data_IF_437138516370
#
_entry.id   IF_437138516370
#
_cell.length_a   1.000
_cell.length_b   1.000
_cell.length_c   1.000
_cell.angle_alpha   90.00
_cell.angle_beta   90.00
_cell.angle_gamma   90.00
#
_symmetry.space_group_name_H-M   'P 1'
#
loop_
_entity.id
_entity.type
_entity.pdbx_description
1 polymer ?
#
# COMPACT_ATOMS: atom_id res chain seq x y z
N UNK A 1 22.01 -11.45 32.46
CA UNK A 1 21.22 -12.05 31.07
C UNK A 1 21.53 -11.22 30.35
N UNK A 2 22.46 -11.21 29.28
CA UNK A 2 22.61 -10.52 28.16
C UNK A 2 21.21 -10.33 27.41
N UNK A 3 20.68 -9.12 27.34
CA UNK A 3 19.55 -9.07 26.08
C UNK A 3 20.24 -9.40 25.03
N UNK A 4 19.62 -10.51 24.44
CA UNK A 4 20.43 -11.06 22.93
C UNK A 4 19.48 -9.62 22.10
N UNK A 5 19.88 -8.47 21.75
CA UNK A 5 19.70 -7.99 20.49
C UNK A 5 19.38 -8.60 19.69
N UNK A 6 18.20 -8.20 19.17
CA UNK A 6 17.28 -8.97 17.91
C UNK A 6 17.98 -8.04 16.55
N UNK A 7 18.12 -8.54 15.45
CA UNK A 7 18.19 -7.67 14.42
C UNK A 7 17.64 -8.55 12.91
N UNK A 8 17.32 -7.30 12.59
CA UNK A 8 16.15 -6.92 11.38
C UNK A 8 17.29 -6.54 9.80
N UNK A 9 16.79 -7.55 8.95
CA UNK A 9 17.28 -6.72 7.52
C UNK A 9 16.30 -6.01 7.62
N UNK A 10 17.11 -4.52 7.21
CA UNK A 10 16.27 -2.99 6.79
C UNK A 10 16.85 -3.15 5.14
N UNK A 11 15.24 -2.79 4.09
CA UNK A 11 15.92 -2.83 3.03
C UNK A 11 16.37 -1.29 2.49
N UNK A 12 15.87 -0.73 3.15
CA UNK A 12 16.21 0.88 3.04
C UNK A 12 18.29 1.11 3.60
N UNK A 13 18.34 0.62 4.27
CA UNK A 13 19.94 1.00 4.78
C UNK A 13 20.75 -0.44 4.03
N UNK A 14 20.03 -1.70 3.69
CA UNK A 14 20.51 -2.83 2.85
C UNK A 14 21.43 -3.20 4.23
N UNK A 15 20.76 -3.25 5.60
CA UNK A 15 22.09 -4.06 6.36
C UNK A 15 21.37 -4.44 7.38
N UNK A 16 21.74 -5.59 8.02
CA UNK A 16 20.96 -6.14 9.81
C UNK A 16 21.33 -5.11 10.28
N UNK A 17 20.00 -4.58 10.87
CA UNK A 17 20.45 -3.31 12.43
C UNK A 17 19.41 -3.70 13.30
N UNK A 18 20.05 -3.41 14.66
CA UNK A 18 19.28 -3.79 15.41
C UNK A 18 18.18 -3.39 15.93
N UNK A 19 16.70 -4.20 15.58
CA UNK A 19 15.67 -3.78 16.18
C UNK A 19 15.14 -3.23 17.11
N UNK A 20 14.69 -1.55 17.35
CA UNK A 20 14.50 -0.61 18.83
C UNK A 20 13.35 -0.36 18.07
N UNK A 21 11.71 -0.75 19.03
CA UNK A 21 10.76 -0.76 18.96
C UNK A 21 11.00 0.54 19.13
N UNK A 22 9.52 1.42 18.73
CA UNK A 22 9.04 3.02 19.14
C UNK A 22 8.74 3.36 20.30
N UNK A 23 7.55 1.89 20.93
CA UNK A 23 7.02 1.84 21.96
C UNK A 23 7.73 0.67 22.98
N UNK A 24 8.67 1.07 23.89
CA UNK A 24 9.16 -0.59 24.28
C UNK A 24 8.19 -1.43 24.88
N UNK A 25 8.31 -2.90 24.38
CA UNK A 25 7.61 -3.91 24.09
C UNK A 25 6.14 -3.99 23.14
N UNK A 26 6.10 -3.00 22.45
CA UNK A 26 5.38 -2.92 21.26
C UNK A 26 6.40 -3.06 20.34
N UNK A 27 5.23 -3.42 18.98
CA UNK A 27 5.77 -3.78 17.79
C UNK A 27 4.55 -3.25 16.63
N UNK A 28 4.71 -2.24 15.99
CA UNK A 28 3.47 -1.93 15.23
C UNK A 28 4.21 -2.39 13.87
N UNK A 29 3.20 -3.10 13.51
CA UNK A 29 4.07 -3.81 11.82
C UNK A 29 2.73 -3.97 11.03
N UNK A 30 2.33 -3.37 9.42
CA UNK A 30 2.00 -3.33 8.81
C UNK A 30 2.28 -4.23 7.55
N UNK A 31 1.39 -4.86 6.69
CA UNK A 31 2.32 -5.93 5.73
C UNK A 31 1.24 -5.61 4.51
N UNK A 32 1.67 -5.14 3.27
CA UNK A 32 1.08 -5.38 2.32
C UNK A 32 0.16 -6.22 1.71
N UNK A 33 -1.35 -6.29 1.98
CA UNK A 33 -2.44 -7.82 1.69
C UNK A 33 -2.47 -7.86 -0.20
N UNK A 34 -2.97 -8.94 -0.21
CA UNK A 34 -3.20 -8.94 -1.19
C UNK A 34 -4.43 -8.44 -2.36
N UNK A 35 -4.53 -8.16 -3.71
CA UNK A 35 -5.69 -7.39 -4.49
C UNK A 35 -6.73 -9.11 -4.54
N UNK A 36 -7.81 -9.02 -4.08
CA UNK A 36 -8.62 -10.11 -3.96
C UNK A 36 -9.52 -10.22 -5.15
N UNK A 37 -8.94 -10.78 -6.58
CA UNK A 37 -9.70 -10.79 -7.65
C UNK A 37 -9.78 -12.36 -8.07
N UNK A 38 -8.67 -12.93 -7.22
CA UNK A 38 -8.41 -14.41 -7.98
C UNK A 38 -8.37 -15.17 -6.40
N UNK A 39 -7.85 -16.58 -6.66
CA UNK A 39 -7.11 -17.38 -6.12
C UNK A 39 -6.04 -16.82 -5.63
N UNK A 40 -5.10 -16.93 -4.48
CA UNK A 40 -3.79 -16.58 -4.49
C UNK A 40 -3.11 -17.78 -4.78
N UNK A 41 -1.60 -17.40 -5.65
CA UNK A 41 -0.72 -18.25 -5.69
C UNK A 41 0.56 -18.16 -4.47
N UNK A 42 1.01 -19.38 -4.44
CA UNK A 42 2.45 -18.95 -3.84
C UNK A 42 3.16 -18.01 -3.76
N UNK A 43 3.29 -17.07 -4.59
CA UNK A 43 3.78 -16.15 -4.55
C UNK A 43 3.04 -14.60 -3.85
N UNK A 44 2.06 -15.10 -3.61
CA UNK A 44 1.13 -14.10 -2.87
C UNK A 44 1.18 -14.85 -1.39
N UNK A 45 1.33 -16.14 -1.02
CA UNK A 45 1.44 -16.95 0.36
C UNK A 45 3.09 -16.51 0.96
N UNK A 46 3.83 -16.64 -0.05
CA UNK A 46 5.52 -16.18 0.71
C UNK A 46 5.30 -15.20 1.29
N UNK A 47 4.80 -13.94 1.38
CA UNK A 47 5.85 -12.94 2.19
C UNK A 47 4.58 -13.04 3.34
N UNK A 48 3.37 -13.45 3.19
CA UNK A 48 2.28 -13.81 4.41
C UNK A 48 2.60 -14.96 5.67
N UNK A 49 3.24 -15.94 4.97
CA UNK A 49 3.75 -16.85 6.00
C UNK A 49 5.32 -16.74 6.75
N UNK A 50 5.97 -15.41 5.68
CA UNK A 50 7.12 -15.10 6.14
C UNK A 50 6.72 -14.13 7.22
N UNK A 51 6.08 -12.92 7.34
CA UNK A 51 5.79 -12.26 8.19
C UNK A 51 4.95 -12.58 9.08
N UNK A 52 4.43 -13.52 9.21
CA UNK A 52 3.95 -14.03 10.25
C UNK A 52 4.91 -14.82 11.17
N UNK A 53 5.81 -15.33 10.26
CA UNK A 53 6.76 -16.14 11.21
C UNK A 53 7.74 -14.99 11.79
N UNK A 54 8.14 -14.08 11.15
CA UNK A 54 8.57 -13.08 11.60
C UNK A 54 7.43 -12.32 13.25
N UNK A 55 6.24 -12.40 12.97
CA UNK A 55 5.12 -11.74 13.60
C UNK A 55 5.36 -13.02 15.37
N UNK A 56 5.36 -13.97 14.67
CA UNK A 56 5.35 -15.29 15.94
C UNK A 56 6.79 -14.79 17.16
N UNK A 57 7.82 -14.72 16.09
CA UNK A 57 9.28 -14.64 16.73
C UNK A 57 9.05 -13.51 17.73
N UNK A 58 8.61 -12.29 17.32
CA UNK A 58 8.39 -11.22 18.19
C UNK A 58 7.77 -11.45 19.37
N UNK A 59 5.92 -12.05 18.96
CA UNK A 59 5.59 -12.57 20.41
C UNK A 59 6.14 -13.72 20.97
N UNK A 60 7.27 -14.53 20.80
CA UNK A 60 8.11 -15.55 21.21
C UNK A 60 9.01 -14.30 22.47
N UNK A 61 9.40 -13.53 21.89
CA UNK A 61 10.44 -12.43 22.34
C UNK A 61 9.42 -11.82 23.40
N UNK A 62 8.34 -12.04 23.57
CA UNK A 62 7.61 -11.29 24.36
C UNK A 62 7.08 -9.73 24.34
N UNK A 63 6.91 -9.66 22.83
CA UNK A 63 6.45 -8.27 22.38
C UNK A 63 5.02 -8.51 21.84
N UNK A 64 4.40 -7.39 22.25
CA UNK A 64 2.83 -7.00 22.11
C UNK A 64 2.68 -6.83 20.51
N UNK A 65 2.32 -7.44 19.68
CA UNK A 65 2.37 -7.50 18.32
C UNK A 65 1.17 -7.12 17.71
N UNK A 66 1.12 -5.57 17.06
CA UNK A 66 -0.14 -5.09 16.45
C UNK A 66 0.34 -5.12 14.66
N UNK A 67 -0.39 -6.26 14.24
CA UNK A 67 -0.07 -6.30 13.06
C UNK A 67 -1.20 -6.44 11.65
N UNK A 68 -1.40 -5.76 11.26
CA UNK A 68 -2.68 -5.45 10.13
C UNK A 68 -1.72 -5.45 8.95
N UNK A 69 -2.57 -6.13 8.22
CA UNK A 69 -2.85 -6.66 6.94
C UNK A 69 -3.49 -6.52 6.18
N UNK A 70 -3.99 -5.59 5.08
CA UNK A 70 -5.28 -4.83 4.27
C UNK A 70 -5.86 -5.94 3.38
N UNK A 71 -7.00 -6.09 2.42
CA UNK A 71 -7.70 -6.22 1.15
C UNK A 71 -7.42 -5.26 0.21
N UNK A 72 -6.64 -4.98 -0.77
CA UNK A 72 -7.65 -4.27 -2.06
C UNK A 72 -8.45 -4.81 -2.23
N UNK A 73 -9.30 -4.43 -2.25
CA UNK A 73 -10.95 -4.55 -2.48
C UNK A 73 -11.29 -4.07 -3.96
N UNK A 74 -11.21 -2.56 -4.02
CA UNK A 74 -11.35 -2.16 -5.42
C UNK A 74 -10.33 -2.00 -6.09
N UNK A 75 -10.05 -2.36 -7.67
CA UNK A 75 -8.90 -2.12 -8.32
C UNK A 75 -9.06 -2.79 -9.79
N UNK A 76 -8.08 -2.52 -10.55
CA UNK A 76 -8.65 -2.69 -12.37
C UNK A 76 -8.72 -4.14 -12.68
N UNK A 77 -8.02 -5.12 -11.62
CA UNK A 77 -8.28 -6.86 -11.82
C UNK A 77 -9.61 -7.28 -11.61
N UNK A 78 -10.09 -6.69 -10.03
CA UNK A 78 -11.64 -6.53 -10.00
C UNK A 78 -12.17 -6.54 -10.35
N UNK A 79 -12.32 -5.39 -11.45
CA UNK A 79 -13.87 -4.52 -12.26
C UNK A 79 -13.49 -5.62 -13.32
N UNK A 80 -12.38 -5.84 -14.07
CA UNK A 80 -12.42 -6.52 -14.91
C UNK A 80 -12.98 -7.89 -15.30
N UNK A 81 -12.32 -8.40 -13.47
CA UNK A 81 -12.97 -10.29 -13.43
C UNK A 81 -14.53 -9.65 -13.38
N UNK A 82 -15.20 -8.92 -12.61
CA UNK A 82 -16.74 -8.68 -12.23
C UNK A 82 -17.27 -8.82 -13.50
N UNK A 83 -16.84 -7.62 -14.95
CA UNK A 83 -17.19 -7.74 -15.79
C UNK A 83 -17.23 -8.98 -16.65
N UNK A 84 -16.37 -9.80 -16.18
CA UNK A 84 -16.45 -11.02 -17.30
C UNK A 84 -17.27 -12.24 -16.33
N UNK A 85 -17.77 -11.88 -14.95
CA UNK A 85 -18.15 -12.90 -14.56
C UNK A 85 -20.42 -12.73 -14.87
N UNK A 86 -20.16 -10.91 -14.91
CA UNK A 86 -21.50 -10.84 -15.29
C UNK A 86 -22.06 -10.09 -13.97
N UNK A 87 -21.19 -9.47 -12.68
CA UNK A 87 -21.25 -9.41 -11.24
C UNK A 87 -20.65 -8.15 -10.57
N UNK A 88 -21.15 -7.91 -9.79
CA UNK A 88 -20.36 -6.48 -8.87
C UNK A 88 -19.33 -6.83 -8.43
N UNK A 89 -18.46 -5.89 -8.59
CA UNK A 89 -16.75 -5.99 -8.26
C UNK A 89 -16.96 -6.05 -6.46
N UNK A 90 -17.58 -5.77 -6.00
CA UNK A 90 -17.93 -6.36 -4.22
C UNK A 90 -18.17 -8.12 -4.16
N UNK A 91 -18.84 -8.67 -4.96
CA UNK A 91 -19.00 -9.82 -4.93
C UNK A 91 -17.98 -10.68 -5.18
N UNK A 92 -16.88 -10.24 -6.25
CA UNK A 92 -15.87 -10.62 -6.48
C UNK A 92 -14.64 -10.65 -5.37
N UNK A 93 -14.56 -9.30 -5.11
CA UNK A 93 -13.50 -9.06 -3.58
C UNK A 93 -13.91 -9.93 -2.15
N UNK A 94 -15.67 -10.12 -1.86
CA UNK A 94 -16.13 -11.11 -0.80
C UNK A 94 -15.49 -12.13 -1.16
N UNK A 95 -15.84 -12.99 -2.12
CA UNK A 95 -15.59 -14.24 -2.74
C UNK A 95 -14.60 -14.47 -2.34
N UNK A 96 -13.05 -14.09 -2.75
CA UNK A 96 -11.55 -13.73 -2.97
C UNK A 96 -11.05 -13.54 -1.44
N UNK A 97 -11.57 -12.64 -0.46
CA UNK A 97 -11.24 -12.41 1.00
C UNK A 97 -11.41 -13.78 1.32
N UNK A 98 -12.46 -14.56 1.18
CA UNK A 98 -12.86 -16.06 2.06
C UNK A 98 -12.18 -16.70 1.50
N UNK A 99 -12.08 -17.10 0.57
CA UNK A 99 -11.05 -18.46 -0.41
C UNK A 99 -9.11 -17.78 0.49
N UNK A 100 -9.20 -16.52 0.08
CA UNK A 100 -7.96 -16.74 0.46
C UNK A 100 -7.58 -16.25 2.15
N UNK A 101 -8.65 -15.79 3.00
CA UNK A 101 -8.04 -16.79 4.42
C UNK A 101 -8.81 -17.92 4.83
N UNK A 102 -9.12 -19.08 3.83
CA UNK A 102 -9.24 -20.31 4.42
C UNK A 102 -8.10 -20.78 4.07
N UNK A 103 -7.17 -20.47 2.36
CA UNK A 103 -5.93 -20.49 2.03
C UNK A 103 -5.04 -20.00 3.48
N UNK A 104 -5.24 -19.18 4.12
CA UNK A 104 -4.32 -18.87 5.13
C UNK A 104 -4.19 -19.45 6.16
N UNK A 105 -5.54 -19.98 6.28
CA UNK A 105 -5.50 -20.75 8.11
C UNK A 105 -5.19 -22.16 7.36
N UNK A 106 -5.17 -22.78 6.25
CA UNK A 106 -4.76 -24.39 5.96
C UNK A 106 -3.14 -24.20 5.86
N UNK A 107 -2.55 -23.15 5.50
CA UNK A 107 -1.10 -23.08 5.90
C UNK A 107 -0.62 -22.39 6.98
N UNK A 108 -1.59 -22.41 8.10
CA UNK A 108 -0.74 -22.33 9.48
C UNK A 108 -0.68 -20.85 10.05
N UNK A 109 -0.85 -20.05 8.99
CA UNK A 109 -0.52 -18.14 8.74
C UNK A 109 -2.18 -17.87 9.86
N UNK A 110 -1.32 -17.29 11.09
CA UNK A 110 -2.01 -16.27 12.21
C UNK A 110 -3.10 -15.27 11.90
N UNK A 111 -4.19 -15.37 11.72
CA UNK A 111 -5.40 -14.35 11.41
C UNK A 111 -4.76 -12.85 12.13
N UNK A 112 -3.91 -11.59 11.20
CA UNK A 112 -3.89 -10.60 11.25
C UNK A 112 -4.81 -9.84 12.82
N UNK A 113 -4.29 -8.93 13.64
CA UNK A 113 -4.90 -8.15 14.11
C UNK A 113 -6.29 -7.23 13.73
N UNK A 114 -6.01 -6.35 12.37
CA UNK A 114 -7.18 -5.92 11.72
C UNK A 114 -6.82 -6.94 9.90
N UNK A 115 -6.90 -6.68 9.46
CA UNK A 115 -7.62 -7.00 8.03
C UNK A 115 -8.78 -5.84 7.57
N UNK A 116 -8.22 -4.66 7.36
CA UNK A 116 -8.63 -3.68 6.43
C UNK A 116 -9.19 -3.62 4.96
N UNK A 117 -10.26 -3.28 4.37
CA UNK A 117 -10.44 -3.05 3.06
C UNK A 117 -10.52 -1.76 2.76
N UNK A 118 -9.84 -1.40 1.65
CA UNK A 118 -9.57 -0.54 0.56
C UNK A 118 -10.98 0.40 0.80
N UNK A 119 -11.64 -0.69 0.26
CA UNK A 119 -13.66 0.58 0.25
C UNK A 119 -13.99 1.25 1.31
N UNK A 120 -13.33 0.68 2.52
CA UNK A 120 -14.10 0.79 4.15
C UNK A 120 -13.01 2.33 4.46
N UNK A 121 -12.17 2.50 3.90
CA UNK A 121 -11.02 3.61 3.84
C UNK A 121 -11.38 4.94 3.45
N UNK A 122 -12.03 5.08 2.50
CA UNK A 122 -12.52 5.87 1.17
C UNK A 122 -12.30 7.35 1.95
N UNK A 123 -12.83 8.09 3.31
CA UNK A 123 -12.90 9.26 4.19
C UNK A 123 -11.42 9.53 4.08
N UNK A 124 -10.93 8.56 4.58
CA UNK A 124 -9.61 8.52 5.36
C UNK A 124 -8.67 9.44 3.94
N UNK A 125 -8.50 7.90 2.93
CA UNK A 125 -7.81 8.60 1.12
C UNK A 125 -8.24 9.80 1.28
N UNK A 126 -9.65 10.31 0.86
CA UNK A 126 -9.51 11.76 0.76
C UNK A 126 -9.11 12.94 1.88
N UNK A 127 -9.22 12.41 3.00
CA UNK A 127 -8.57 13.68 3.98
C UNK A 127 -7.30 13.66 3.59
N UNK A 128 -6.29 12.29 3.67
CA UNK A 128 -4.87 12.42 3.03
C UNK A 128 -4.85 13.16 1.59
N UNK A 129 -5.27 12.81 0.45
CA UNK A 129 -5.09 13.39 -0.87
C UNK A 129 -5.30 14.95 -0.48
N UNK A 130 -6.27 15.24 0.00
CA UNK A 130 -6.32 16.94 0.54
C UNK A 130 -5.49 17.27 1.30
N UNK A 131 -4.58 16.28 2.16
CA UNK A 131 -3.32 17.20 2.82
C UNK A 131 -2.19 17.30 1.99
N UNK A 132 -2.39 16.39 1.47
CA UNK A 132 -0.69 16.02 0.16
C UNK A 132 -0.96 17.57 -0.73
N UNK A 133 -2.02 17.51 -1.45
CA UNK A 133 -2.99 19.03 -2.27
C UNK A 133 -2.39 20.19 -1.58
N UNK A 134 -2.98 20.53 -0.49
CA UNK A 134 -2.81 21.54 0.73
C UNK A 134 -1.16 21.72 0.87
N UNK A 135 -0.35 21.04 0.99
CA UNK A 135 0.80 20.73 1.18
C UNK A 135 1.96 21.18 -0.20
N UNK A 136 1.08 20.87 -1.08
CA UNK A 136 1.69 21.24 -2.52
C UNK A 136 2.40 20.23 -3.25
N UNK A 137 1.84 18.64 -2.29
CA UNK A 137 2.57 17.26 -2.51
C UNK A 137 2.12 16.70 -3.50
N UNK A 138 0.68 17.13 -4.28
CA UNK A 138 -0.47 17.04 -4.77
C UNK A 138 -0.78 17.83 -6.04
N UNK A 139 -1.20 17.67 -7.39
CA UNK A 139 -2.41 18.63 -8.03
C UNK A 139 -3.50 17.93 -8.48
N UNK A 140 -4.41 18.61 -8.93
CA UNK A 140 -5.78 17.96 -9.76
C UNK A 140 -5.72 18.69 -10.99
N UNK A 141 -5.15 17.42 -12.08
CA UNK A 141 -5.75 17.60 -13.50
C UNK A 141 -6.69 17.92 -14.35
N UNK A 142 -6.75 18.89 -15.30
CA UNK A 142 -8.21 19.01 -15.73
C UNK A 142 -9.39 18.41 -16.04
N UNK A 143 -8.90 16.80 -15.84
CA UNK A 143 -9.97 16.10 -16.22
C UNK A 143 -10.53 15.32 -14.59
N UNK A 144 -9.70 16.08 -13.70
CA UNK A 144 -10.33 15.80 -12.31
C UNK A 144 -9.67 14.35 -11.92
N UNK A 145 -8.40 14.18 -12.17
CA UNK A 145 -7.10 12.84 -11.31
C UNK A 145 -6.58 13.71 -10.47
N UNK A 146 -6.20 12.98 -9.87
CA UNK A 146 -5.23 13.62 -8.56
C UNK A 146 -3.88 12.83 -8.34
N UNK A 147 -3.25 13.70 -8.77
CA UNK A 147 -1.61 12.98 -8.77
C UNK A 147 -0.94 13.27 -7.96
N UNK A 148 0.05 12.26 -7.40
CA UNK A 148 1.45 12.83 -6.47
C UNK A 148 2.36 13.18 -6.89
N UNK A 149 3.21 14.59 -6.88
CA UNK A 149 3.65 15.42 -7.30
C UNK A 149 5.47 14.84 -7.14
N UNK A 150 6.05 13.86 -7.93
CA UNK A 150 6.99 12.80 -7.18
C UNK A 150 8.66 13.89 -6.80
N UNK A 151 8.61 15.02 -8.40
CA UNK A 151 9.56 15.79 -7.66
C UNK A 151 9.58 16.51 -6.29
N UNK A 152 8.63 16.79 -6.01
CA UNK A 152 8.47 17.48 -4.70
C UNK A 152 8.72 16.77 -3.66
N UNK A 153 8.82 15.54 -3.60
CA UNK A 153 9.73 14.90 -2.19
C UNK A 153 11.31 14.66 -2.48
N UNK A 154 12.30 15.11 -2.37
CA UNK A 154 13.18 14.81 -2.60
C UNK A 154 14.09 13.70 -2.26
N UNK A 155 13.80 13.05 -1.48
CA UNK A 155 13.97 11.66 -1.42
C UNK A 155 13.59 10.16 -2.20
N UNK A 156 12.74 10.79 -2.80
CA UNK A 156 11.99 9.88 -3.52
C UNK A 156 13.03 8.68 -4.29
N UNK A 157 12.91 7.39 -3.85
CA UNK A 157 14.17 6.67 -4.69
C UNK A 157 14.88 6.25 -3.49
N UNK A 158 14.86 6.79 -2.19
CA UNK A 158 15.39 6.18 -1.33
C UNK A 158 15.20 4.71 -0.64
N UNK A 159 14.18 4.31 -1.07
CA UNK A 159 13.63 2.64 -0.42
C UNK A 159 14.29 1.56 -1.76
N UNK A 160 14.17 1.79 -3.10
CA UNK A 160 14.50 1.42 -3.92
C UNK A 160 15.71 1.50 -4.81
N UNK A 161 16.52 2.18 -4.37
CA UNK A 161 17.70 3.03 -4.41
C UNK A 161 17.96 3.09 -6.23
N UNK A 162 16.55 3.91 -6.61
CA UNK A 162 16.65 4.31 -8.35
C UNK A 162 16.49 5.77 -8.53
N UNK A 163 17.58 6.13 -9.26
CA UNK A 163 17.69 7.65 -9.68
C UNK A 163 16.03 7.79 -10.38
N UNK A 164 15.36 8.97 -10.50
CA UNK A 164 14.81 9.61 -11.37
C UNK A 164 14.81 9.72 -12.75
N UNK A 165 15.95 10.24 -12.75
CA UNK A 165 16.67 10.23 -14.21
C UNK A 165 16.34 8.94 -15.23
N UNK A 166 17.21 8.29 -14.23
CA UNK A 166 17.36 6.31 -15.20
C UNK A 166 15.53 6.15 -15.36
N UNK A 167 14.61 6.34 -13.97
CA UNK A 167 13.23 5.84 -15.03
C UNK A 167 12.78 6.90 -16.01
N UNK A 168 12.94 8.09 -16.28
CA UNK A 168 12.65 8.92 -17.39
C UNK A 168 13.12 8.23 -18.75
N UNK A 169 14.34 7.39 -18.59
CA UNK A 169 14.67 7.15 -19.93
C UNK A 169 14.21 5.73 -20.66
N UNK A 170 13.71 4.65 -19.32
CA UNK A 170 12.90 3.54 -19.44
C UNK A 170 11.49 3.97 -20.05
N UNK A 171 10.74 5.08 -19.71
CA UNK A 171 9.45 5.25 -20.11
C UNK A 171 9.22 5.79 -21.13
N UNK A 172 10.12 6.47 -21.59
CA UNK A 172 9.96 6.98 -23.41
C UNK A 172 9.33 6.19 -24.44
N UNK A 173 9.59 4.54 -24.05
CA UNK A 173 8.69 3.58 -25.27
C UNK A 173 7.52 3.11 -25.01
N UNK A 174 6.72 3.35 -23.49
CA UNK A 174 5.30 2.91 -23.57
C UNK A 174 4.33 3.68 -23.29
N UNK A 175 4.35 4.78 -23.74
CA UNK A 175 2.57 6.11 -23.92
C UNK A 175 1.78 4.89 -23.54
N UNK A 176 1.12 5.05 -22.65
CA UNK A 176 -0.30 4.40 -22.62
C UNK A 176 -0.81 5.52 -22.22
N UNK A 177 -2.16 4.85 -22.91
CA UNK A 177 -3.32 6.33 -23.64
C UNK A 177 -3.71 6.54 -22.06
N UNK A 178 -3.86 8.09 -21.83
CA UNK A 178 -4.16 8.55 -20.68
C UNK A 178 -3.11 9.25 -19.78
N UNK A 179 -1.63 9.23 -20.48
CA UNK A 179 -0.56 9.94 -19.22
C UNK A 179 -0.42 11.94 -20.14
N UNK A 180 -1.15 12.17 -20.79
CA UNK A 180 -0.89 13.50 -21.41
C UNK A 180 -1.33 14.61 -20.63
N UNK A 181 -1.68 13.97 -19.59
CA UNK A 181 -2.22 14.70 -18.54
C UNK A 181 -1.66 15.18 -17.00
N UNK A 182 -0.10 14.40 -17.08
CA UNK A 182 0.84 14.75 -15.77
C UNK A 182 1.49 15.83 -16.18
N UNK A 183 2.11 16.37 -14.83
CA UNK A 183 3.35 17.04 -14.84
C UNK A 183 4.36 16.92 -14.91
N UNK A 184 4.49 15.16 -14.65
CA UNK A 184 6.01 14.79 -14.92
C UNK A 184 5.42 13.24 -15.18
N UNK A 185 6.55 12.59 -16.16
CA UNK A 185 5.84 11.28 -16.39
C UNK A 185 6.27 10.23 -14.90
N UNK A 186 6.89 10.81 -14.11
CA UNK A 186 6.90 10.13 -12.89
C UNK A 186 5.91 10.05 -11.90
N UNK A 187 4.76 10.69 -12.38
CA UNK A 187 4.11 11.27 -11.16
C UNK A 187 2.84 10.53 -11.01
N UNK A 188 2.29 9.86 -10.02
CA UNK A 188 1.31 8.69 -9.51
C UNK A 188 0.42 9.03 -9.37
N UNK A 189 -0.92 8.33 -9.60
CA UNK A 189 -2.33 8.42 -9.28
C UNK A 189 -2.75 8.42 -7.68
N UNK A 190 -3.22 9.15 -7.28
CA UNK A 190 -3.92 9.02 -6.04
C UNK A 190 -5.36 9.14 -5.93
N UNK A 191 -6.03 9.62 -6.77
CA UNK A 191 -7.54 9.93 -7.28
C UNK A 191 -8.06 9.73 -8.64
N UNK A 192 -8.29 8.59 -9.23
CA UNK A 192 -9.18 8.75 -10.50
C UNK A 192 -10.65 8.61 -10.85
N UNK A 193 -10.82 9.50 -11.71
CA UNK A 193 -12.25 9.68 -12.20
C UNK A 193 -12.52 8.04 -12.63
N UNK A 194 -14.12 8.41 -12.62
CA UNK A 194 -14.86 6.50 -12.72
C UNK A 194 -14.76 6.92 -14.30
N UNK A 195 -15.01 5.36 -14.56
CA UNK A 195 -15.49 5.19 -15.65
C UNK A 195 -16.91 4.39 -15.91
N UNK A 196 -17.42 4.26 -16.90
CA UNK A 196 -18.70 3.43 -16.88
C UNK A 196 -18.75 2.20 -16.27
N UNK A 197 -20.01 1.53 -15.63
CA UNK A 197 -19.87 0.39 -14.65
C UNK A 197 -18.69 0.35 -13.75
N UNK A 198 -17.91 1.37 -13.73
CA UNK A 198 -16.91 0.77 -12.23
C UNK A 198 -17.91 1.51 -10.77
N UNK A 199 -17.65 1.02 -9.91
CA UNK A 199 -17.50 1.23 -9.02
C UNK A 199 -16.66 2.71 -7.98
N UNK A 200 -17.60 3.79 -7.73
CA UNK A 200 -16.78 5.07 -7.23
C UNK A 200 -17.63 5.87 -6.24
N UNK A 201 -16.58 6.91 -6.01
CA UNK A 201 -17.43 7.74 -4.79
C UNK A 201 -17.39 9.04 -4.93
N UNK A 202 -17.53 10.02 -4.34
CA UNK A 202 -17.90 11.24 -4.45
C UNK A 202 -16.76 11.64 -3.88
N UNK A 203 -16.34 13.03 -4.59
CA UNK A 203 -14.64 13.34 -3.78
C UNK A 203 -14.98 15.31 -4.37
N UNK A 204 -13.79 15.72 -4.11
CA UNK A 204 -14.19 17.25 -3.96
C UNK A 204 -13.84 17.22 -5.52
N UNK A 205 -12.42 16.49 -6.11
CA UNK A 205 -12.32 16.75 -7.46
C UNK A 205 -13.08 16.20 -8.69
N UNK A 206 -13.37 15.23 -8.17
CA UNK A 206 -14.72 13.98 -9.38
C UNK A 206 -15.16 13.02 -8.38
N UNK A 207 -16.23 12.57 -9.21
CA UNK A 207 -16.83 10.61 -9.10
C UNK A 207 -15.76 10.04 -9.60
N UNK A 208 -15.58 9.17 -8.69
CA UNK A 208 -14.24 8.16 -9.03
C UNK A 208 -13.35 7.34 -8.01
N UNK A 209 -12.25 7.12 -7.72
CA UNK A 209 -11.79 5.76 -6.78
C UNK A 209 -10.43 6.09 -6.58
N UNK A 210 -9.77 5.37 -5.71
CA UNK A 210 -8.75 5.61 -5.26
C UNK A 210 -7.22 5.29 -6.19
N UNK A 211 -6.22 5.62 -6.05
CA UNK A 211 -5.41 5.16 -6.86
C UNK A 211 -4.62 3.91 -5.92
N UNK A 212 -4.07 3.05 -6.27
CA UNK A 212 -3.10 1.63 -5.60
C UNK A 212 -2.20 2.05 -4.34
N UNK A 213 -1.87 3.17 -4.26
CA UNK A 213 -0.78 3.43 -3.68
C UNK A 213 -0.98 4.05 -2.55
N UNK A 214 -2.20 4.52 -2.49
CA UNK A 214 -2.62 5.88 -0.92
C UNK A 214 -3.28 4.75 0.38
N UNK A 215 -4.08 3.35 -0.45
CA UNK A 215 -4.51 2.71 -0.22
C UNK A 215 -3.85 2.37 1.54
N UNK A 216 -2.52 1.44 1.27
CA UNK A 216 -1.78 1.30 2.33
C UNK A 216 -1.16 2.17 3.37
N UNK A 217 -0.77 3.51 3.06
CA UNK A 217 -0.74 4.77 3.61
C UNK A 217 -1.87 5.50 4.67
N UNK A 218 -2.26 4.90 3.66
CA UNK A 218 -3.91 5.87 5.26
C UNK A 218 -4.13 4.28 5.96
N UNK A 219 -4.15 3.05 5.60
CA UNK A 219 -4.76 2.26 6.32
C UNK A 219 -3.51 2.11 7.48
N UNK A 220 -2.24 2.13 7.45
CA UNK A 220 -1.69 1.92 8.36
C UNK A 220 -1.27 3.16 8.99
N UNK A 221 -1.80 4.36 8.97
CA UNK A 221 -1.95 5.64 9.93
C UNK A 221 -2.81 5.33 10.26
N UNK A 222 -4.13 4.96 9.83
CA UNK A 222 -5.81 4.87 10.79
C UNK A 222 -4.96 4.30 12.06
N UNK A 223 -4.55 2.39 11.49
CA UNK A 223 -4.58 1.28 12.39
C UNK A 223 -3.25 1.15 13.35
N UNK A 224 -2.30 2.06 13.05
CA UNK A 224 -0.83 2.06 13.74
C UNK A 224 -0.57 3.19 14.11
N UNK A 225 -0.99 4.51 13.70
CA UNK A 225 -1.07 5.74 14.04
C UNK A 225 0.33 6.33 12.85
N UNK A 226 0.80 8.05 12.99
CA UNK A 226 1.10 8.05 11.77
C UNK A 226 3.30 7.51 12.35
N UNK A 227 3.74 6.42 12.94
CA UNK A 227 4.91 5.69 12.44
C UNK A 227 4.50 4.42 13.12
N UNK A 228 5.21 3.56 12.39
CA UNK A 228 5.08 2.58 12.66
C UNK A 228 6.67 1.77 12.68
N UNK A 229 6.64 0.53 13.26
CA UNK A 229 8.06 -0.19 13.37
C UNK A 229 8.87 -0.99 11.94
N UNK A 230 7.37 -1.39 11.84
CA UNK A 230 7.78 -2.23 10.22
C UNK A 230 6.99 -2.01 9.18
N UNK A 231 7.27 -1.76 8.47
CA UNK A 231 6.80 -1.52 7.16
C UNK A 231 7.16 -3.05 6.12
N UNK A 232 6.04 -4.00 5.41
CA UNK A 232 6.44 -4.79 4.43
C UNK A 232 5.76 -5.44 3.87
N UNK A 233 6.20 -5.99 2.64
CA UNK A 233 5.26 -7.03 1.64
C UNK A 233 6.28 -7.52 0.77
N UNK A 234 5.83 -8.16 -0.43
CA UNK A 234 6.86 -8.63 -1.62
C UNK A 234 7.92 -8.00 -2.00
N UNK A 235 8.86 -8.08 -2.56
CA UNK A 235 9.66 -7.62 -2.71
C UNK A 235 9.77 -6.96 -4.49
N UNK A 236 8.81 -7.52 -4.75
CA UNK A 236 8.09 -6.84 -6.21
C UNK A 236 7.34 -5.60 -6.00
N UNK A 237 7.15 -5.51 -4.59
CA UNK A 237 6.05 -3.99 -3.97
C UNK A 237 7.33 -2.97 -3.90
N UNK A 238 8.82 -3.17 -3.74
CA UNK A 238 9.63 -2.21 -2.75
C UNK A 238 9.58 -0.64 -4.30
N UNK A 239 9.63 -1.56 -5.61
CA UNK A 239 9.03 -0.50 -6.26
C UNK A 239 7.90 -0.56 -7.45
N UNK A 240 6.99 0.36 -7.56
CA UNK A 240 6.90 1.45 -7.44
C UNK A 240 5.83 2.02 -5.58
N UNK A 241 5.41 0.54 -5.23
CA UNK A 241 4.27 0.76 -4.50
C UNK A 241 5.01 1.32 -2.99
N UNK A 242 5.78 0.61 -2.52
CA UNK A 242 6.03 1.14 -1.34
C UNK A 242 6.99 2.31 -1.15
N UNK A 243 7.89 2.71 -2.29
CA UNK A 243 8.54 3.85 -2.48
C UNK A 243 7.38 5.26 -2.30
N UNK A 244 6.12 4.80 -3.01
CA UNK A 244 4.61 5.63 -3.28
C UNK A 244 4.39 5.66 -2.00
N UNK A 245 4.09 4.80 -1.34
CA UNK A 245 3.74 4.98 0.26
C UNK A 245 4.68 5.91 1.40
N UNK A 246 6.26 6.01 0.86
CA UNK A 246 7.12 6.16 1.78
C UNK A 246 6.38 7.75 1.63
N UNK A 247 6.34 8.40 0.27
CA UNK A 247 6.61 9.76 -0.40
C UNK A 247 5.42 10.32 0.33
N UNK A 248 4.22 9.60 0.09
CA UNK A 248 2.37 9.56 0.31
C UNK A 248 2.70 10.17 1.70
N UNK A 249 3.10 8.85 2.78
CA UNK A 249 3.27 9.22 4.24
C UNK A 249 4.29 10.24 5.14
N UNK A 250 5.53 10.59 4.70
CA UNK A 250 6.30 11.31 5.25
C UNK A 250 5.93 12.34 4.48
N UNK A 251 5.69 13.04 3.62
CA UNK A 251 5.04 14.50 3.11
C UNK A 251 3.75 14.63 3.39
N UNK A 252 2.43 13.69 4.16
CA UNK A 252 1.23 14.11 4.45
C UNK A 252 1.36 14.55 6.36
N UNK A 253 2.81 13.61 7.06
CA UNK A 253 2.71 14.04 7.87
C UNK A 253 3.96 14.45 8.72
N UNK A 254 4.66 15.26 7.55
CA UNK A 254 5.33 16.00 8.29
C UNK A 254 6.63 15.24 8.65
N UNK A 255 6.94 14.05 8.57
CA UNK A 255 7.81 13.27 9.10
C UNK A 255 8.91 12.49 8.12
#
# INVERSE_FOLDING_TARGET
MRRMTMKIFNTLTRRKEEFVPLTPGQVKMYVCGPTVYNLIHIGNARPMIVFDTVRRYFEYKGYDVQYVSNFTDVDDKIIKKANEEGVDAEVISKRYIEECKKDMAALNVKPATVNPQATQEIQGMLTMIQTLIDKGHAYVADDGTVYFKVKSFKEYGKLSHKNLDELQSGFRELKVSGEEVKEDPNDFVLWKPKKEGEPYWESPWCQGRPGWHIECSVMAKHYLGDQIDIHAGGEDLIFPHHENEIAQSECANDK
#
